data_IF_147696890633
#
_entry.id   IF_147696890633
#
_cell.length_a   1.000
_cell.length_b   1.000
_cell.length_c   1.000
_cell.angle_alpha   90.00
_cell.angle_beta   90.00
_cell.angle_gamma   90.00
#
_symmetry.space_group_name_H-M   'P 1'
#
loop_
_entity.id
_entity.type
_entity.pdbx_description
1 polymer ?
#
# COMPACT_ATOMS: atom_id res chain seq x y z
N UNK A 1 5.85 8.38 -21.08
CA UNK A 1 6.09 8.65 -19.95
C UNK A 1 5.47 8.09 -18.80
N UNK A 2 5.49 7.20 -17.78
CA UNK A 2 4.96 6.36 -17.07
C UNK A 2 4.24 7.11 -16.04
N UNK A 3 3.01 7.45 -15.75
CA UNK A 3 2.46 7.63 -14.63
C UNK A 3 2.03 7.17 -13.24
N UNK A 4 2.74 7.61 -12.22
CA UNK A 4 2.27 7.07 -10.86
C UNK A 4 1.57 7.82 -10.14
N UNK A 5 0.42 7.14 -9.02
CA UNK A 5 -0.33 7.59 -7.81
C UNK A 5 0.10 7.48 -6.90
N UNK A 6 0.65 8.36 -6.12
CA UNK A 6 0.41 8.36 -4.71
C UNK A 6 -0.89 8.98 -4.05
N UNK A 7 -1.01 7.89 -3.01
CA UNK A 7 -2.53 8.61 -2.25
C UNK A 7 -1.48 8.45 -0.83
N UNK A 8 -2.02 9.56 0.13
CA UNK A 8 -1.37 9.25 1.35
C UNK A 8 -2.40 10.04 2.14
N UNK A 9 -1.85 10.12 3.63
CA UNK A 9 -2.81 10.39 4.70
C UNK A 9 -3.06 9.42 5.84
N UNK A 10 -4.38 9.67 6.09
CA UNK A 10 -4.38 8.75 7.43
C UNK A 10 -3.43 9.15 8.77
N UNK A 11 -2.85 7.97 9.66
CA UNK A 11 -2.49 8.24 10.67
C UNK A 11 -1.38 9.22 10.39
N UNK A 12 -0.97 10.08 11.42
CA UNK A 12 0.32 10.72 11.37
C UNK A 12 1.27 10.29 11.76
N UNK A 13 1.58 9.44 12.23
CA UNK A 13 2.27 8.71 12.99
C UNK A 13 3.19 7.60 12.00
N UNK A 14 2.67 7.37 11.03
CA UNK A 14 2.95 6.65 10.00
C UNK A 14 3.94 7.57 8.98
N UNK A 15 3.89 9.10 9.40
CA UNK A 15 4.66 10.15 8.25
C UNK A 15 4.28 10.38 7.20
N UNK A 16 2.94 9.87 6.42
CA UNK A 16 2.68 9.58 5.47
C UNK A 16 3.22 11.11 4.30
N UNK A 17 3.52 12.00 4.33
CA UNK A 17 4.12 13.23 3.56
C UNK A 17 5.42 12.46 3.55
N UNK A 18 6.62 11.83 4.55
CA UNK A 18 7.69 11.79 4.17
C UNK A 18 8.14 10.57 3.73
N UNK A 19 7.15 9.56 3.66
CA UNK A 19 6.92 8.21 2.63
C UNK A 19 6.82 8.85 1.14
N UNK A 20 6.06 9.82 1.24
CA UNK A 20 5.54 10.01 -0.17
C UNK A 20 6.55 10.64 -0.88
N UNK A 21 7.51 11.72 -0.21
CA UNK A 21 8.39 12.28 -1.02
C UNK A 21 9.97 11.13 -1.03
N UNK A 22 10.42 10.55 -0.01
CA UNK A 22 10.77 9.68 -0.72
C UNK A 22 10.41 8.54 -1.43
N UNK A 23 9.32 8.01 -1.68
CA UNK A 23 8.87 7.19 -2.80
C UNK A 23 8.89 8.03 -4.23
N UNK A 24 8.39 9.52 -4.19
CA UNK A 24 8.48 10.34 -5.13
C UNK A 24 10.18 10.17 -5.91
N UNK A 25 10.79 10.36 -4.92
CA UNK A 25 12.62 10.55 -4.92
C UNK A 25 13.09 9.20 -6.12
N UNK A 26 12.59 8.25 -5.39
CA UNK A 26 13.03 7.12 -6.22
C UNK A 26 12.33 6.67 -7.49
N UNK A 27 10.65 6.99 -7.97
CA UNK A 27 10.14 7.18 -8.81
C UNK A 27 10.45 8.13 -10.12
N UNK A 28 10.81 9.37 -9.59
CA UNK A 28 11.29 9.98 -10.72
C UNK A 28 12.50 9.88 -11.85
N UNK A 29 13.40 9.46 -11.18
CA UNK A 29 14.45 9.31 -11.55
C UNK A 29 14.70 7.90 -12.38
N UNK A 30 13.63 7.20 -12.44
CA UNK A 30 13.10 6.24 -13.22
C UNK A 30 11.80 6.46 -14.01
N UNK A 31 12.07 7.73 -14.40
CA UNK A 31 10.99 8.29 -15.65
C UNK A 31 9.37 7.86 -15.05
N UNK A 32 8.97 8.08 -14.51
CA UNK A 32 7.83 8.36 -13.98
C UNK A 32 7.65 9.71 -13.76
N UNK A 33 6.03 10.40 -14.14
CA UNK A 33 5.52 11.45 -13.81
C UNK A 33 4.67 11.00 -12.39
N UNK A 34 5.18 11.56 -11.70
CA UNK A 34 4.38 11.59 -10.03
C UNK A 34 3.58 12.26 -9.71
N UNK A 35 2.36 12.04 -9.52
CA UNK A 35 1.50 12.68 -9.16
C UNK A 35 1.20 12.17 -7.24
N UNK A 36 0.87 13.29 -6.48
CA UNK A 36 0.78 12.88 -5.21
C UNK A 36 -0.76 13.40 -4.56
N UNK A 37 -1.38 12.75 -4.48
CA UNK A 37 -2.68 13.05 -3.26
C UNK A 37 -2.64 12.87 -2.09
N UNK A 38 -3.67 13.58 -1.51
CA UNK A 38 -3.39 13.66 -0.09
C UNK A 38 -5.75 13.43 0.04
N UNK A 39 -5.41 11.77 0.53
CA UNK A 39 -6.64 11.23 1.17
C UNK A 39 -7.29 10.51 0.13
N UNK A 40 -7.69 9.55 0.57
CA UNK A 40 -8.71 8.47 -0.61
C UNK A 40 -9.38 8.96 -1.25
N UNK A 41 -10.03 9.90 -1.23
CA UNK A 41 -10.64 10.32 -2.27
C UNK A 41 -10.25 10.20 -4.25
N UNK A 42 -9.21 10.80 -3.95
CA UNK A 42 -8.54 10.74 -5.28
C UNK A 42 -8.31 9.73 -5.89
N UNK A 43 -8.53 8.24 -4.80
CA UNK A 43 -8.66 7.11 -6.01
C UNK A 43 -10.57 6.97 -6.36
N UNK A 44 -11.21 7.89 -6.31
CA UNK A 44 -12.43 7.97 -6.31
C UNK A 44 -12.33 8.60 -7.81
N UNK A 45 -11.65 9.28 -8.51
CA UNK A 45 -11.15 10.42 -9.23
C UNK A 45 -11.17 9.41 -10.33
N UNK A 46 -11.98 9.71 -11.68
CA UNK A 46 -11.20 8.77 -13.16
C UNK A 46 -10.15 8.88 -13.44
N UNK A 47 -9.08 9.88 -13.71
CA UNK A 47 -7.95 9.92 -13.43
C UNK A 47 -7.25 8.54 -13.89
N UNK A 48 -7.17 7.54 -12.09
CA UNK A 48 -6.98 6.50 -11.66
C UNK A 48 -6.88 5.29 -13.00
N UNK A 49 -7.66 5.61 -13.72
CA UNK A 49 -7.64 4.42 -15.31
C UNK A 49 -6.58 4.74 -15.76
N UNK A 50 -5.85 6.30 -16.08
CA UNK A 50 -4.88 6.78 -16.61
C UNK A 50 -3.32 6.30 -15.97
N UNK A 51 -3.19 5.81 -14.59
CA UNK A 51 -2.34 5.57 -14.33
C UNK A 51 -1.65 3.87 -14.21
N UNK A 52 -0.26 3.67 -14.57
CA UNK A 52 0.84 2.76 -14.78
C UNK A 52 0.74 2.23 -13.23
N UNK A 53 0.77 3.00 -12.47
CA UNK A 53 0.90 2.47 -10.84
C UNK A 53 0.31 3.42 -9.90
N UNK A 54 -0.05 2.84 -9.04
CA UNK A 54 -1.13 3.10 -7.93
C UNK A 54 -0.45 2.70 -6.81
N UNK A 55 -0.32 3.66 -5.56
CA UNK A 55 0.51 3.81 -4.39
C UNK A 55 0.00 4.13 -2.92
N UNK A 56 -0.59 3.14 -2.27
CA UNK A 56 -1.51 3.66 -1.13
C UNK A 56 -0.66 4.35 -0.35
N UNK A 57 -0.60 4.54 0.73
CA UNK A 57 0.16 5.34 1.65
C UNK A 57 -0.86 5.85 2.37
N UNK A 58 -2.16 5.21 2.91
CA UNK A 58 -3.19 5.67 3.61
C UNK A 58 -3.86 4.56 4.72
N UNK A 59 -3.30 4.87 5.79
CA UNK A 59 -3.74 4.20 7.02
C UNK A 59 -4.81 4.92 7.78
N UNK A 60 -5.94 3.45 7.87
CA UNK A 60 -7.34 3.51 8.17
C UNK A 60 -8.62 4.54 7.61
N UNK A 61 -8.05 4.54 6.21
CA UNK A 61 -8.95 5.69 5.61
C UNK A 61 -11.05 5.74 5.62
N UNK A 62 -11.14 4.31 6.10
CA UNK A 62 -12.51 4.69 6.58
C UNK A 62 -13.10 6.08 7.50
N UNK A 63 -12.03 6.93 8.54
CA UNK A 63 -12.17 8.29 9.38
C UNK A 63 -12.66 9.07 8.12
N UNK A 64 -12.22 8.82 6.85
CA UNK A 64 -13.15 10.01 6.00
C UNK A 64 -14.24 10.29 5.10
N UNK A 65 -14.42 8.97 5.37
CA UNK A 65 -15.78 8.44 4.98
C UNK A 65 -16.95 8.47 5.72
N UNK A 66 -17.69 8.47 6.19
CA UNK A 66 -18.60 8.02 7.18
C UNK A 66 -19.59 7.41 6.93
N UNK A 67 -20.22 7.58 4.86
CA UNK A 67 -21.05 7.06 4.44
C UNK A 67 -20.77 6.04 3.59
N UNK A 68 -19.40 5.80 3.37
CA UNK A 68 -18.83 5.08 2.60
C UNK A 68 -18.97 4.97 0.64
N UNK A 69 -19.08 5.57 0.03
CA UNK A 69 -19.84 6.10 -0.76
C UNK A 69 -18.57 6.24 -1.59
N UNK A 70 -17.66 7.26 -1.16
CA UNK A 70 -16.03 7.38 -1.67
C UNK A 70 -15.50 6.33 -1.36
N UNK A 71 -15.65 5.52 -0.23
CA UNK A 71 -14.49 4.31 -0.17
C UNK A 71 -15.13 2.64 -1.39
N UNK A 72 -16.18 2.82 -1.65
CA UNK A 72 -16.38 1.99 -2.63
C UNK A 72 -16.32 2.31 -3.36
N UNK A 73 -16.49 3.35 -4.40
CA UNK A 73 -15.70 4.05 -5.90
C UNK A 73 -14.57 3.80 -6.01
N UNK A 74 -13.46 4.31 -4.54
CA UNK A 74 -12.19 4.35 -4.95
C UNK A 74 -11.54 2.86 -4.58
N UNK A 75 -12.27 2.03 -4.40
CA UNK A 75 -11.90 0.37 -3.95
C UNK A 75 -11.99 0.12 -5.41
N UNK A 76 -13.33 0.02 -5.97
CA UNK A 76 -13.78 -0.28 -7.18
C UNK A 76 -13.09 0.21 -8.68
N UNK A 77 -12.30 1.38 -8.31
CA UNK A 77 -11.34 2.04 -9.23
C UNK A 77 -9.87 1.29 -8.98
N UNK A 78 -9.58 1.25 -8.34
CA UNK A 78 -8.03 0.64 -8.15
C UNK A 78 -8.00 -0.66 -8.15
N UNK A 79 -9.08 -1.36 -7.96
CA UNK A 79 -9.32 -2.64 -8.47
C UNK A 79 -9.63 -3.11 -10.19
N UNK A 80 -9.97 -2.04 -10.82
CA UNK A 80 -10.62 -1.86 -12.26
C UNK A 80 -9.08 -1.71 -12.57
N UNK A 81 -8.21 -0.72 -12.42
CA UNK A 81 -6.94 0.10 -12.97
C UNK A 81 -6.55 -1.59 -12.88
N UNK A 82 -6.30 -1.97 -11.60
CA UNK A 82 -5.13 -3.40 -11.55
C UNK A 82 -5.60 -4.46 -12.41
N UNK A 83 -6.70 -4.91 -12.72
CA UNK A 83 -7.42 -5.89 -13.44
C UNK A 83 -6.51 -5.32 -14.81
N UNK A 84 -7.01 -3.92 -15.50
CA UNK A 84 -6.05 -3.89 -16.85
C UNK A 84 -5.12 -3.60 -16.66
N UNK A 85 -4.23 -3.52 -15.82
CA UNK A 85 -2.38 -4.07 -15.73
C UNK A 85 -1.66 -3.09 -15.61
N UNK A 86 -2.72 -2.07 -14.41
CA UNK A 86 -1.88 -1.18 -13.42
C UNK A 86 -0.75 -1.57 -12.24
N UNK A 87 -0.01 -1.66 -12.20
CA UNK A 87 0.91 -1.59 -10.96
C UNK A 87 -0.32 -1.54 -9.42
N UNK A 88 -0.04 -1.93 -8.71
CA UNK A 88 -0.04 -1.70 -7.25
C UNK A 88 0.65 -2.24 -6.16
N UNK A 89 1.39 -0.66 -5.60
CA UNK A 89 2.56 -1.04 -4.67
C UNK A 89 2.47 -0.24 -3.48
N UNK A 90 2.72 -0.89 -2.36
CA UNK A 90 2.75 -0.29 -1.11
C UNK A 90 3.31 -0.84 0.13
N UNK A 91 3.33 -0.34 1.14
CA UNK A 91 4.09 -0.98 2.23
C UNK A 91 3.30 -0.80 3.35
N UNK A 92 2.78 -1.87 4.47
CA UNK A 92 2.68 -1.85 6.45
C UNK A 92 1.14 -1.41 6.25
N UNK A 93 0.87 -0.35 7.34
CA UNK A 93 -0.66 -0.23 7.17
C UNK A 93 -1.27 0.57 6.17
N UNK A 94 -0.25 1.43 5.27
CA UNK A 94 -0.49 2.46 4.36
C UNK A 94 -1.23 1.52 3.24
N UNK A 95 -0.81 0.24 2.95
CA UNK A 95 -1.66 -0.81 1.86
C UNK A 95 -2.79 -1.76 2.75
N UNK A 96 -2.42 -2.45 3.83
CA UNK A 96 -3.18 -3.05 4.12
C UNK A 96 -3.90 -2.69 4.99
N UNK A 97 -4.28 -1.98 5.76
CA UNK A 97 -5.19 -1.12 6.02
C UNK A 97 -5.30 0.26 5.42
N UNK A 98 -5.01 0.22 4.47
CA UNK A 98 -6.39 1.49 4.03
C UNK A 98 -7.69 1.43 3.90
N UNK A 99 -8.02 0.36 3.62
CA UNK A 99 -9.81 -0.15 3.50
C UNK A 99 -10.13 -1.32 4.32
N UNK A 100 -9.51 -1.39 5.32
CA UNK A 100 -9.44 -2.55 6.25
C UNK A 100 -11.00 -3.03 6.41
N UNK A 101 -12.04 -2.48 6.19
CA UNK A 101 -13.23 -3.10 5.92
C UNK A 101 -13.82 -3.56 4.43
N UNK A 102 -13.22 -3.43 3.89
CA UNK A 102 -13.60 -3.85 2.25
C UNK A 102 -13.08 -5.65 2.05
N UNK A 103 -13.53 -6.18 1.68
CA UNK A 103 -13.63 -7.72 1.22
C UNK A 103 -12.56 -7.11 0.56
N UNK A 104 -13.51 -6.45 -0.59
CA UNK A 104 -12.85 -6.74 -2.11
C UNK A 104 -11.35 -5.87 -2.08
N UNK A 105 -10.74 -5.31 -1.18
CA UNK A 105 -9.57 -4.71 -0.72
C UNK A 105 -8.44 -5.94 -0.39
N UNK A 106 -8.81 -6.56 0.73
CA UNK A 106 -8.32 -7.37 1.05
C UNK A 106 -8.05 -8.69 0.35
N UNK A 107 -8.96 -8.91 -0.63
CA UNK A 107 -8.21 -9.81 -1.86
C UNK A 107 -7.64 -9.20 -3.47
N UNK A 108 -7.02 -8.11 -3.07
CA UNK A 108 -6.59 -7.22 -3.97
C UNK A 108 -5.18 -7.38 -3.54
N UNK A 109 -4.95 -7.05 -2.11
CA UNK A 109 -3.73 -6.60 -1.44
C UNK A 109 -3.40 -8.34 -0.71
N UNK A 110 -4.07 -9.44 -0.53
CA UNK A 110 -3.70 -11.08 -0.21
C UNK A 110 -4.13 -10.59 0.85
N UNK A 111 -4.20 -9.92 1.91
CA UNK A 111 -3.93 -10.01 3.12
C UNK A 111 -4.91 -8.52 4.25
N UNK A 112 -5.32 -9.00 5.50
CA UNK A 112 -5.71 -8.29 6.15
C UNK A 112 -4.85 -7.62 7.46
N UNK A 113 -5.24 -6.75 7.99
CA UNK A 113 -4.40 -5.95 8.98
C UNK A 113 -5.13 -6.88 10.60
N UNK A 114 -4.78 -7.38 11.15
CA UNK A 114 -5.20 -7.85 12.01
C UNK A 114 -4.89 -7.16 13.50
N UNK A 115 -3.53 -6.74 13.81
CA UNK A 115 -2.62 -6.60 14.84
C UNK A 115 -1.14 -5.91 15.32
N UNK A 116 -0.60 -5.53 16.35
CA UNK A 116 0.29 -5.05 16.10
C UNK A 116 0.73 -5.63 17.48
N UNK A 117 1.24 -7.49 17.36
CA UNK A 117 1.76 -7.98 18.75
C UNK A 117 2.83 -7.34 19.10
N UNK A 118 2.71 -7.48 20.61
CA UNK A 118 4.15 -6.51 21.53
C UNK A 118 4.42 -5.02 21.37
N UNK A 119 3.90 -4.64 20.14
CA UNK A 119 3.80 -2.97 20.22
C UNK A 119 5.42 -2.87 19.14
N UNK A 120 6.41 -2.20 19.66
CA UNK A 120 7.54 -1.71 18.83
C UNK A 120 8.61 -2.47 19.58
N UNK A 121 9.45 -3.59 18.93
CA UNK A 121 10.13 -4.62 19.98
C UNK A 121 11.56 -4.88 18.65
N UNK A 122 12.76 -5.71 19.49
CA UNK A 122 13.36 -5.80 18.14
C UNK A 122 12.79 -6.93 17.88
N UNK A 123 13.20 -7.31 16.19
CA UNK A 123 12.83 -8.65 15.49
C UNK A 123 14.18 -8.91 14.41
N UNK A 124 14.34 -10.19 13.92
CA UNK A 124 15.16 -10.21 12.92
C UNK A 124 13.84 -10.80 11.58
N UNK A 125 14.39 -10.15 10.41
CA UNK A 125 13.63 -10.30 9.21
C UNK A 125 14.74 -11.23 8.63
N UNK A 126 14.33 -12.40 7.96
CA UNK A 126 14.43 -13.49 7.50
C UNK A 126 13.99 -13.38 5.58
N UNK A 127 14.85 -13.47 4.37
CA UNK A 127 14.81 -13.69 3.10
C UNK A 127 14.58 -15.22 2.99
N UNK A 128 13.38 -15.49 2.42
CA UNK A 128 13.25 -16.67 2.25
C UNK A 128 13.14 -17.45 0.85
N UNK A 129 13.01 -16.01 -0.01
CA UNK A 129 13.24 -16.28 -1.51
C UNK A 129 14.40 -15.49 -2.36
N UNK A 130 15.56 -15.72 -1.42
CA UNK A 130 17.07 -15.04 -1.61
C UNK A 130 17.08 -15.33 -4.17
N UNK A 131 16.54 -16.38 -4.02
CA UNK A 131 16.41 -16.78 -5.72
C UNK A 131 15.21 -15.38 -6.43
N UNK A 132 14.54 -14.79 -5.76
CA UNK A 132 13.61 -13.82 -6.51
C UNK A 132 14.17 -12.46 -7.08
N UNK A 133 14.08 -12.34 -8.25
CA UNK A 133 14.60 -11.04 -8.61
C UNK A 133 14.22 -9.93 -7.61
N UNK A 134 13.11 -9.75 -7.37
CA UNK A 134 13.21 -8.69 -6.51
C UNK A 134 13.91 -8.57 -4.96
N UNK A 135 14.95 -9.76 -4.69
CA UNK A 135 15.10 -9.92 -3.15
C UNK A 135 16.63 -9.40 -3.76
N UNK A 136 17.04 -9.50 -5.16
CA UNK A 136 18.29 -9.42 -5.61
C UNK A 136 19.28 -8.28 -4.58
N UNK A 137 20.29 -8.42 -3.78
CA UNK A 137 20.66 -7.43 -3.21
C UNK A 137 20.25 -7.56 -1.65
N UNK A 138 19.19 -8.16 -1.10
CA UNK A 138 19.23 -8.09 0.10
C UNK A 138 19.13 -9.18 1.04
N UNK A 139 19.71 -9.18 2.26
CA UNK A 139 20.31 -10.18 3.29
C UNK A 139 19.45 -9.75 4.34
N UNK A 140 19.19 -11.30 5.33
CA UNK A 140 18.79 -11.21 6.80
C UNK A 140 19.25 -10.30 7.48
N UNK A 141 18.17 -9.35 8.06
CA UNK A 141 18.79 -7.67 8.58
C UNK A 141 18.18 -7.79 9.93
N UNK A 142 18.73 -7.11 11.24
CA UNK A 142 17.50 -6.70 12.65
C UNK A 142 17.35 -5.47 12.53
N UNK A 143 15.85 -5.55 12.73
CA UNK A 143 14.96 -4.25 12.77
C UNK A 143 14.33 -3.96 14.19
N UNK A 144 13.76 -2.51 14.44
CA UNK A 144 13.44 -1.99 15.68
C UNK A 144 11.92 -1.69 15.20
N UNK A 145 11.02 -2.09 15.32
CA UNK A 145 9.94 -1.48 14.79
C UNK A 145 8.64 -2.27 15.22
N UNK A 146 7.13 -1.63 15.08
CA UNK A 146 6.18 -2.36 15.29
C UNK A 146 6.33 -3.73 13.79
N UNK A 147 5.64 -5.05 14.37
CA UNK A 147 5.52 -6.11 13.27
C UNK A 147 3.88 -5.57 12.94
N UNK A 148 3.69 -5.99 11.56
CA UNK A 148 2.37 -5.73 11.06
C UNK A 148 1.54 -7.18 10.79
N UNK A 149 1.06 -8.00 11.96
CA UNK A 149 0.33 -9.01 12.05
C UNK A 149 -0.85 -8.68 11.00
N UNK A 150 -0.73 -9.81 9.81
CA UNK A 150 -2.22 -9.80 8.59
C UNK A 150 -2.63 -11.34 9.36
N UNK A 151 -3.95 -11.69 8.42
CA UNK A 151 -4.23 -12.93 8.22
C UNK A 151 -3.80 -13.62 7.00
N UNK A 152 -3.12 -14.79 7.53
CA UNK A 152 -2.78 -15.72 6.17
C UNK A 152 -3.25 -15.75 5.17
N UNK A 153 -2.83 -15.49 3.91
CA UNK A 153 -3.63 -15.94 2.96
C UNK A 153 -3.61 -17.33 2.47
N UNK A 154 -4.12 -17.61 1.65
CA UNK A 154 -4.62 -19.51 1.32
C UNK A 154 -3.46 -19.25 0.54
N UNK A 155 -2.79 -18.88 -0.08
CA UNK A 155 -1.39 -19.09 -0.75
C UNK A 155 -0.53 -19.10 0.44
N UNK A 156 -0.65 -18.85 1.66
CA UNK A 156 0.56 -19.17 2.79
C UNK A 156 0.58 -20.59 3.07
N UNK A 157 -0.07 -21.23 2.39
CA UNK A 157 -0.46 -22.88 3.38
C UNK A 157 0.01 -23.73 2.14
N UNK A 158 0.34 -23.68 0.68
CA UNK A 158 1.05 -24.31 -0.22
C UNK A 158 2.68 -24.35 -0.03
#
# INVERSE_FOLDING_TARGET
MKKALIVYGGWPGHEPEKCTEIIKGMLEPEGYEVRAEYQTSAFAEDYVHEMDLLIPIVTMAFHFDPRGEIKKTAVNNVIKAVHNGCGLAGHHGGMCDAFRQSIDWQFLTGGQWVSHPNGIHDYKVNITKKDDPIMEGIEDFDYHSCLLYTSPSPRDRQ
#
